data_IF_774675841728
#
_entry.id   IF_774675841728
#
_cell.length_a   1.000
_cell.length_b   1.000
_cell.length_c   1.000
_cell.angle_alpha   90.00
_cell.angle_beta   90.00
_cell.angle_gamma   90.00
#
_symmetry.space_group_name_H-M   'P 1'
#
loop_
_entity.id
_entity.type
_entity.pdbx_description
1 polymer ?
#
# COMPACT_ATOMS: atom_id res chain seq x y z
N UNK A 1 18.45 -5.37 -22.40
CA UNK A 1 17.60 -5.61 -20.92
C UNK A 1 19.31 -5.73 -20.25
N UNK A 2 19.68 -4.83 -19.61
CA UNK A 2 20.46 -5.09 -18.60
C UNK A 2 20.30 -6.31 -17.70
N UNK A 3 19.52 -7.13 -17.57
CA UNK A 3 19.65 -8.29 -16.41
C UNK A 3 20.10 -9.66 -17.25
N UNK A 4 20.51 -9.55 -18.18
CA UNK A 4 21.58 -10.70 -19.10
C UNK A 4 23.04 -10.61 -18.80
N UNK A 5 23.59 -9.31 -18.22
CA UNK A 5 24.25 -9.02 -18.34
C UNK A 5 25.51 -9.98 -17.34
N UNK A 6 26.86 -10.33 -17.84
CA UNK A 6 27.75 -10.79 -16.10
C UNK A 6 27.11 -12.14 -16.16
N UNK A 7 28.00 -12.89 -15.29
CA UNK A 7 27.85 -14.35 -14.87
C UNK A 7 26.67 -14.90 -13.83
N UNK A 8 26.06 -16.04 -14.41
CA UNK A 8 24.61 -16.04 -13.35
C UNK A 8 23.76 -14.99 -13.37
N UNK A 9 22.88 -15.19 -14.18
CA UNK A 9 22.12 -14.06 -14.72
C UNK A 9 20.34 -14.32 -14.19
N UNK A 10 20.27 -15.71 -13.87
CA UNK A 10 19.01 -16.15 -12.94
C UNK A 10 19.21 -15.80 -11.55
N UNK A 11 20.26 -15.24 -11.10
CA UNK A 11 20.23 -14.88 -9.71
C UNK A 11 19.48 -13.24 -9.21
N UNK A 12 19.10 -12.59 -10.66
CA UNK A 12 18.95 -11.18 -11.03
C UNK A 12 17.41 -11.46 -10.97
N UNK A 13 16.31 -12.71 -10.71
CA UNK A 13 15.06 -13.13 -11.18
C UNK A 13 14.08 -12.96 -9.93
N UNK A 14 13.24 -12.06 -9.68
CA UNK A 14 12.13 -12.31 -9.01
C UNK A 14 12.00 -14.00 -8.32
N UNK A 15 11.59 -15.12 -9.19
CA UNK A 15 11.52 -16.21 -8.64
C UNK A 15 12.75 -16.75 -7.99
N UNK A 16 13.83 -16.27 -8.42
CA UNK A 16 15.05 -16.94 -7.16
C UNK A 16 15.15 -15.95 -6.13
N UNK A 17 15.05 -14.71 -6.08
CA UNK A 17 15.37 -14.00 -4.80
C UNK A 17 14.12 -14.36 -3.77
N UNK A 18 13.09 -15.04 -4.38
CA UNK A 18 11.92 -15.58 -3.53
C UNK A 18 12.10 -16.65 -3.12
N UNK A 19 13.12 -17.24 -3.55
CA UNK A 19 12.97 -18.67 -3.06
C UNK A 19 14.18 -18.90 -2.07
N UNK A 20 14.70 -17.82 -1.71
CA UNK A 20 15.45 -18.22 -0.73
C UNK A 20 15.34 -18.32 0.75
N UNK A 21 15.66 -19.42 1.50
CA UNK A 21 14.99 -20.29 2.82
C UNK A 21 15.35 -19.33 4.17
N UNK A 22 16.40 -18.55 3.82
CA UNK A 22 16.81 -17.89 5.40
C UNK A 22 16.41 -16.35 5.57
N UNK A 23 15.45 -16.84 6.72
CA UNK A 23 14.96 -15.37 7.08
C UNK A 23 15.22 -15.17 8.16
N UNK A 24 16.09 -13.57 8.69
CA UNK A 24 16.57 -13.57 10.22
C UNK A 24 15.83 -13.35 11.05
N UNK A 25 16.21 -13.74 12.76
CA UNK A 25 15.02 -12.71 13.41
C UNK A 25 15.37 -11.45 13.44
N UNK A 26 14.63 -10.51 14.14
CA UNK A 26 14.28 -9.20 13.96
C UNK A 26 15.81 -8.66 14.59
N UNK A 27 16.32 -9.65 15.76
CA UNK A 27 17.18 -9.03 16.71
C UNK A 27 18.48 -9.13 15.60
N UNK A 28 18.64 -9.40 14.67
CA UNK A 28 20.22 -9.43 13.59
C UNK A 28 19.64 -8.03 12.99
N UNK A 29 21.02 -7.22 12.83
CA UNK A 29 21.32 -5.65 12.22
C UNK A 29 22.26 -5.75 11.03
N UNK A 30 23.13 -6.42 11.39
CA UNK A 30 24.10 -6.05 10.72
C UNK A 30 25.14 -7.23 10.47
N UNK A 31 24.98 -7.93 9.48
CA UNK A 31 25.93 -9.27 9.01
C UNK A 31 26.89 -8.66 8.06
N UNK A 32 28.15 -9.13 8.45
CA UNK A 32 29.41 -9.14 7.73
C UNK A 32 29.59 -10.17 7.40
N UNK A 33 30.59 -10.36 6.22
CA UNK A 33 31.36 -11.44 5.44
C UNK A 33 32.82 -11.04 5.55
N UNK A 34 33.48 -11.57 5.84
CA UNK A 34 34.92 -11.79 5.92
C UNK A 34 35.40 -12.91 4.94
N UNK A 35 35.79 -12.50 3.80
CA UNK A 35 36.15 -13.56 2.87
C UNK A 35 37.66 -13.21 1.11
N UNK A 36 38.59 -14.07 1.19
CA UNK A 36 39.52 -13.42 0.26
C UNK A 36 39.21 -14.02 -0.78
N UNK A 37 39.37 -13.15 -1.88
CA UNK A 37 38.98 -13.63 -3.15
C UNK A 37 40.05 -14.13 -3.92
N UNK A 38 41.28 -13.71 -3.87
CA UNK A 38 42.13 -13.84 -4.98
C UNK A 38 42.73 -15.17 -3.81
N UNK A 39 43.38 -16.15 -4.76
CA UNK A 39 44.29 -17.26 -4.30
C UNK A 39 45.22 -16.46 -3.98
N UNK A 40 45.71 -16.78 -3.00
CA UNK A 40 46.77 -15.87 -1.92
C UNK A 40 47.75 -15.06 -3.13
N UNK A 41 48.33 -14.24 -2.88
CA UNK A 41 49.46 -13.45 -4.25
C UNK A 41 50.86 -13.69 -3.66
N UNK A 42 50.83 -14.49 -2.77
CA UNK A 42 51.72 -14.90 -1.81
C UNK A 42 51.89 -16.93 -1.82
N UNK A 43 51.10 -17.22 -2.68
CA UNK A 43 51.07 -19.11 -2.75
C UNK A 43 52.35 -19.51 -2.76
N UNK A 44 53.09 -19.58 -2.31
CA UNK A 44 54.49 -20.46 -2.25
C UNK A 44 53.47 -22.16 -2.39
N UNK A 45 54.22 -22.47 -3.52
CA UNK A 45 53.86 -23.32 -4.32
C UNK A 45 53.43 -24.90 -3.83
N UNK A 46 53.92 -24.97 -2.31
CA UNK A 46 53.09 -26.07 -1.93
C UNK A 46 52.14 -25.92 -0.53
N UNK A 47 51.25 -25.10 -0.70
CA UNK A 47 50.03 -24.21 -0.07
C UNK A 47 49.31 -24.81 -1.43
N UNK A 48 48.93 -24.86 -2.79
CA UNK A 48 48.36 -25.25 -3.35
C UNK A 48 47.66 -26.44 -3.21
N UNK A 49 48.19 -27.09 -2.26
CA UNK A 49 47.46 -28.58 -2.05
C UNK A 49 46.63 -28.56 -1.51
N UNK A 50 46.12 -27.87 -0.53
CA UNK A 50 45.32 -27.35 0.54
C UNK A 50 43.97 -27.04 -0.16
N UNK A 51 43.61 -26.62 -0.98
CA UNK A 51 42.26 -25.69 -1.70
C UNK A 51 42.06 -24.59 -1.19
N UNK A 52 40.85 -24.02 -1.70
CA UNK A 52 41.14 -22.37 -1.34
C UNK A 52 39.53 -22.59 -0.24
N UNK A 53 40.35 -23.11 0.53
CA UNK A 53 39.68 -22.56 1.82
C UNK A 53 37.91 -21.67 1.75
N UNK A 54 38.09 -20.77 1.36
CA UNK A 54 37.49 -19.30 1.02
C UNK A 54 36.17 -19.82 -0.04
N UNK A 55 36.85 -20.75 -0.51
CA UNK A 55 35.73 -21.59 -1.97
C UNK A 55 33.82 -21.19 -1.95
N UNK A 56 34.15 -21.81 -0.48
CA UNK A 56 32.28 -21.91 0.09
C UNK A 56 31.88 -20.63 -0.07
N UNK A 57 32.32 -19.70 0.56
CA UNK A 57 32.42 -18.76 1.58
C UNK A 57 32.16 -17.69 0.18
N UNK A 58 33.12 -17.79 -0.97
CA UNK A 58 32.97 -16.80 -1.93
C UNK A 58 31.77 -17.70 -2.86
N UNK A 59 31.14 -18.79 -2.86
CA UNK A 59 30.13 -19.14 -3.82
C UNK A 59 28.91 -18.63 -2.72
N UNK A 60 28.85 -18.89 -1.36
CA UNK A 60 27.93 -18.37 -0.74
C UNK A 60 27.13 -16.78 -0.96
N UNK A 61 28.89 -15.76 -1.06
CA UNK A 61 28.08 -14.39 -1.44
C UNK A 61 27.51 -14.15 -2.27
N UNK A 62 28.01 -14.87 -3.74
CA UNK A 62 27.94 -14.65 -5.17
C UNK A 62 26.60 -15.58 -4.76
N UNK A 63 25.85 -16.53 -4.95
CA UNK A 63 24.77 -17.07 -4.91
C UNK A 63 23.13 -17.01 -3.82
N UNK A 64 23.86 -16.65 -2.53
CA UNK A 64 22.89 -16.58 -1.54
C UNK A 64 22.59 -14.98 -0.67
N UNK A 65 23.39 -14.28 -1.17
CA UNK A 65 23.59 -13.27 -0.09
C UNK A 65 22.58 -12.32 -0.99
N UNK A 66 21.86 -12.16 -2.27
CA UNK A 66 21.12 -11.74 -2.98
C UNK A 66 19.49 -12.07 -2.60
N UNK A 67 19.36 -13.14 -2.14
CA UNK A 67 18.53 -13.92 -1.72
C UNK A 67 18.13 -13.53 -0.19
N UNK A 68 19.17 -13.37 0.42
CA UNK A 68 19.22 -13.40 2.24
C UNK A 68 18.93 -11.66 2.39
N UNK A 69 19.79 -10.66 1.04
CA UNK A 69 18.65 -8.95 1.35
C UNK A 69 17.92 -8.88 0.86
N UNK A 70 16.78 -9.40 -0.07
CA UNK A 70 15.78 -9.51 -0.51
C UNK A 70 14.65 -9.73 0.40
N UNK A 71 15.26 -10.95 1.08
CA UNK A 71 13.78 -11.63 2.18
C UNK A 71 14.21 -10.87 3.79
N UNK A 72 15.22 -9.88 3.93
CA UNK A 72 15.88 -9.63 5.14
C UNK A 72 16.01 -7.74 4.43
N UNK A 73 15.33 -6.91 4.07
CA UNK A 73 15.46 -5.54 3.84
C UNK A 73 16.23 -4.64 4.83
N UNK A 74 16.32 -5.00 6.33
CA UNK A 74 16.07 -3.87 7.52
C UNK A 74 17.65 -4.69 7.53
N UNK A 75 18.31 -6.03 7.35
CA UNK A 75 19.81 -6.23 7.72
C UNK A 75 20.60 -5.27 6.61
N UNK A 76 22.02 -4.89 7.41
CA UNK A 76 23.01 -4.63 6.55
C UNK A 76 24.02 -5.89 6.42
N UNK A 77 23.58 -6.08 5.15
CA UNK A 77 24.86 -7.04 4.77
C UNK A 77 26.75 -6.16 3.96
N UNK A 78 27.32 -6.32 4.47
CA UNK A 78 28.51 -5.50 4.76
C UNK A 78 29.96 -6.77 3.92
N UNK A 79 30.69 -6.37 3.25
CA UNK A 79 31.42 -7.65 2.67
C UNK A 79 33.03 -7.02 2.63
N UNK A 80 33.87 -8.02 3.44
CA UNK A 80 35.57 -7.21 3.77
C UNK A 80 36.17 -8.25 2.65
N UNK A 81 37.25 -7.84 2.49
CA UNK A 81 38.15 -8.15 1.43
C UNK A 81 39.50 -8.58 1.46
N UNK A 82 39.67 -9.54 1.76
CA UNK A 82 41.69 -9.72 2.30
C UNK A 82 41.74 -9.06 3.07
N UNK A 83 41.26 -8.80 3.87
CA UNK A 83 41.00 -8.23 6.17
C UNK A 83 41.97 -9.55 6.50
N UNK A 84 41.36 -10.72 6.35
CA UNK A 84 41.72 -11.96 7.15
C UNK A 84 42.15 -13.31 6.73
N UNK A 85 43.15 -13.93 6.92
CA UNK A 85 43.45 -14.78 6.37
C UNK A 85 42.65 -16.40 6.49
N UNK A 86 41.88 -16.40 7.29
CA UNK A 86 40.06 -17.50 7.29
C UNK A 86 38.99 -16.83 6.94
N UNK A 87 38.42 -17.31 6.33
CA UNK A 87 37.10 -17.29 6.01
C UNK A 87 36.14 -16.99 7.55
N UNK A 88 35.12 -16.15 7.49
CA UNK A 88 33.91 -16.09 9.15
C UNK A 88 32.91 -15.07 8.18
N UNK A 89 32.06 -15.46 8.56
CA UNK A 89 30.74 -14.15 8.99
C UNK A 89 30.27 -14.09 10.41
N UNK A 90 30.28 -12.80 10.56
CA UNK A 90 30.38 -12.19 11.65
C UNK A 90 28.76 -11.33 12.06
N UNK A 91 27.57 -11.45 12.63
CA UNK A 91 26.48 -11.27 12.62
C UNK A 91 26.35 -10.34 14.13
N UNK A 92 26.14 -9.28 14.34
CA UNK A 92 25.86 -8.40 14.73
C UNK A 92 23.96 -7.86 15.37
N UNK A 93 23.77 -8.53 16.79
CA UNK A 93 22.48 -8.23 17.10
C UNK A 93 22.47 -6.82 18.21
N UNK A 94 21.26 -6.88 17.92
CA UNK A 94 20.46 -5.61 18.54
C UNK A 94 20.77 -5.28 20.09
N UNK A 95 21.10 -6.43 20.95
CA UNK A 95 21.61 -6.13 21.92
C UNK A 95 23.14 -6.01 22.16
N UNK A 96 23.92 -5.59 21.12
CA UNK A 96 25.71 -5.14 20.97
C UNK A 96 26.21 -6.56 21.16
N UNK A 97 25.56 -7.50 21.33
CA UNK A 97 26.55 -9.04 20.88
C UNK A 97 26.39 -9.53 19.85
N UNK A 98 27.53 -10.22 19.33
CA UNK A 98 27.88 -10.80 18.17
C UNK A 98 27.90 -11.98 18.15
N UNK A 99 27.24 -12.77 17.13
CA UNK A 99 27.78 -14.17 17.03
C UNK A 99 28.62 -14.40 15.53
N UNK A 100 29.87 -15.07 15.97
CA UNK A 100 30.83 -14.97 15.00
C UNK A 100 30.73 -17.13 14.26
N UNK A 101 30.72 -17.49 12.80
CA UNK A 101 30.68 -18.51 12.62
C UNK A 101 32.15 -18.56 11.58
N UNK A 102 32.84 -19.59 12.11
CA UNK A 102 33.79 -20.06 11.22
C UNK A 102 33.10 -20.51 10.01
N UNK A 103 33.76 -20.44 8.75
CA UNK A 103 33.28 -20.82 7.34
C UNK A 103 34.39 -21.63 6.71
N UNK A 104 35.59 -21.74 7.53
CA UNK A 104 37.04 -22.24 7.21
C UNK A 104 36.83 -24.05 6.40
N UNK A 105 36.40 -24.50 4.85
CA UNK A 105 36.33 -25.24 4.19
C UNK A 105 35.27 -25.82 4.49
N UNK A 106 34.03 -25.10 4.35
CA UNK A 106 32.77 -25.60 4.35
C UNK A 106 32.29 -25.05 3.25
N UNK A 107 31.04 -26.32 2.50
CA UNK A 107 29.84 -25.86 1.71
C UNK A 107 29.18 -24.80 1.87
N UNK A 108 28.71 -24.43 0.59
CA UNK A 108 27.64 -23.08 0.37
C UNK A 108 26.85 -23.44 1.18
N UNK A 109 25.92 -24.67 1.41
CA UNK A 109 24.89 -25.26 1.77
C UNK A 109 24.96 -25.16 3.13
N UNK A 110 26.55 -26.06 3.46
CA UNK A 110 26.69 -25.71 5.20
C UNK A 110 26.41 -24.37 6.17
N UNK A 111 26.99 -23.59 5.09
CA UNK A 111 27.09 -22.34 5.78
C UNK A 111 25.63 -21.87 5.46
N UNK A 112 24.66 -22.14 4.54
CA UNK A 112 23.48 -21.51 4.88
C UNK A 112 22.71 -22.06 6.01
N UNK A 113 22.89 -23.76 6.12
CA UNK A 113 22.22 -24.54 7.02
C UNK A 113 22.46 -23.88 8.72
N UNK A 114 24.03 -23.66 8.82
CA UNK A 114 24.23 -23.48 9.78
C UNK A 114 23.78 -21.93 10.19
N UNK A 115 23.38 -20.98 9.63
CA UNK A 115 22.78 -19.27 9.49
C UNK A 115 21.42 -19.50 9.91
N UNK A 116 21.00 -20.62 9.26
CA UNK A 116 19.34 -20.62 9.54
C UNK A 116 19.02 -21.48 10.82
N UNK A 117 19.90 -22.49 11.39
CA UNK A 117 19.89 -23.21 12.51
C UNK A 117 20.01 -22.29 13.76
N UNK A 118 20.57 -21.09 13.49
CA UNK A 118 21.37 -20.14 14.72
C UNK A 118 20.35 -18.99 14.63
N UNK A 119 19.98 -18.07 13.72
CA UNK A 119 19.86 -16.78 13.37
C UNK A 119 18.57 -16.72 12.26
N UNK A 120 18.19 -17.75 11.81
CA UNK A 120 16.89 -18.14 11.17
C UNK A 120 15.34 -18.49 12.05
N UNK A 121 14.34 -17.38 11.17
CA UNK A 121 13.11 -18.15 11.84
C UNK A 121 12.76 -19.39 11.75
N UNK A 122 12.23 -19.80 12.85
CA UNK A 122 11.34 -21.57 12.43
C UNK A 122 10.82 -21.16 11.56
N UNK A 123 10.07 -22.15 10.68
CA UNK A 123 9.26 -22.45 9.77
C UNK A 123 7.76 -22.15 10.28
N UNK A 124 7.35 -22.78 11.81
CA UNK A 124 6.55 -22.50 12.26
C UNK A 124 5.85 -21.05 12.66
N UNK A 125 6.94 -20.37 13.01
CA UNK A 125 6.92 -18.95 13.33
C UNK A 125 7.04 -18.34 12.09
N UNK A 126 7.64 -18.33 10.96
CA UNK A 126 7.01 -18.36 9.50
C UNK A 126 5.29 -17.99 9.21
N UNK A 127 4.84 -19.28 9.39
CA UNK A 127 3.53 -19.59 9.43
C UNK A 127 2.79 -18.88 10.15
N UNK A 128 3.00 -18.64 11.36
CA UNK A 128 2.03 -17.55 12.26
C UNK A 128 2.10 -16.51 12.46
N UNK A 129 3.40 -16.47 11.35
CA UNK A 129 3.85 -14.56 11.25
C UNK A 129 2.78 -14.52 9.86
N UNK A 130 2.86 -15.04 8.76
CA UNK A 130 1.87 -15.15 7.64
C UNK A 130 0.43 -14.91 7.80
N UNK A 131 0.09 -15.93 9.07
CA UNK A 131 -1.38 -16.31 9.55
C UNK A 131 -2.06 -14.63 10.26
N UNK A 132 -0.89 -14.33 10.57
CA UNK A 132 -1.17 -13.04 11.37
C UNK A 132 -1.06 -11.83 11.02
N UNK A 133 -0.20 -11.68 10.05
CA UNK A 133 -0.71 -10.63 8.79
C UNK A 133 -1.59 -10.34 7.81
N UNK A 134 -2.19 -12.22 7.45
CA UNK A 134 -3.26 -12.16 6.18
C UNK A 134 -4.48 -11.64 7.27
N UNK A 135 -4.54 -11.84 8.74
CA UNK A 135 -5.36 -11.59 10.02
C UNK A 135 -5.31 -9.98 10.15
N UNK A 136 -4.53 -9.48 10.23
CA UNK A 136 -4.40 -7.65 10.76
C UNK A 136 -4.58 -6.97 9.31
N UNK A 137 -4.65 -7.97 8.18
CA UNK A 137 -4.85 -6.92 6.92
C UNK A 137 -6.25 -7.04 6.64
N UNK A 138 -6.73 -7.99 7.42
CA UNK A 138 -8.75 -8.19 7.06
C UNK A 138 -8.59 -8.32 5.45
N UNK A 139 -7.82 -8.76 4.63
CA UNK A 139 -7.68 -9.37 3.27
C UNK A 139 -8.87 -9.91 3.19
N UNK A 140 -9.19 -11.32 3.73
CA UNK A 140 -9.52 -12.60 3.21
C UNK A 140 -11.05 -12.50 4.81
N UNK A 141 -11.51 -10.94 5.10
CA UNK A 141 -12.68 -11.35 5.87
C UNK A 141 -13.88 -11.14 4.44
N UNK A 142 -14.74 -12.31 4.93
CA UNK A 142 -15.79 -12.51 3.37
C UNK A 142 -16.81 -11.03 3.99
N UNK A 143 -17.26 -10.50 5.05
CA UNK A 143 -18.12 -9.56 5.50
C UNK A 143 -17.74 -8.15 5.23
N UNK A 144 -16.55 -8.00 4.70
CA UNK A 144 -16.04 -6.61 3.83
C UNK A 144 -16.22 -6.56 2.47
N UNK A 145 -16.85 -5.07 2.24
CA UNK A 145 -16.86 -4.49 1.04
C UNK A 145 -16.27 -3.79 0.65
N UNK A 146 -15.82 -3.62 -0.75
CA UNK A 146 -15.72 -2.61 -1.56
C UNK A 146 -14.43 -2.97 -2.53
N UNK A 147 -13.78 -1.87 -2.93
CA UNK A 147 -12.28 -2.12 -4.04
C UNK A 147 -11.40 -3.72 -3.09
N UNK A 148 -10.82 -4.63 -4.11
CA UNK A 148 -10.25 -5.24 -3.79
C UNK A 148 -10.64 -6.14 -2.29
N UNK A 149 -11.80 -6.41 -2.34
CA UNK A 149 -12.43 -7.06 -1.78
C UNK A 149 -13.80 -8.26 -2.64
N UNK A 150 -13.72 -9.24 -1.77
CA UNK A 150 -14.30 -10.00 -2.54
C UNK A 150 -15.69 -9.59 -3.21
N UNK A 151 -16.32 -8.68 -2.71
CA UNK A 151 -17.38 -8.59 -2.88
C UNK A 151 -17.35 -7.10 -2.78
N UNK A 152 -18.13 -6.12 -3.92
CA UNK A 152 -17.90 -4.68 -4.11
C UNK A 152 -18.98 -3.89 -3.54
N UNK A 153 -20.08 -4.58 -3.45
CA UNK A 153 -21.20 -3.40 -3.47
C UNK A 153 -22.27 -4.93 -2.77
N UNK A 154 -23.09 -4.57 -1.53
CA UNK A 154 -24.00 -5.71 -1.57
C UNK A 154 -24.92 -6.23 -2.25
N UNK A 155 -25.23 -5.29 -3.19
CA UNK A 155 -26.14 -5.71 -3.80
C UNK A 155 -25.36 -7.14 -5.07
N UNK A 156 -24.65 -7.48 -5.01
CA UNK A 156 -24.04 -8.66 -5.06
C UNK A 156 -24.82 -9.97 -4.55
N UNK A 157 -25.19 -9.56 -3.30
CA UNK A 157 -25.74 -10.91 -2.60
C UNK A 157 -26.89 -11.30 -2.72
N UNK A 158 -27.41 -12.56 -3.25
CA UNK A 158 -28.42 -12.80 -3.61
C UNK A 158 -29.31 -12.26 -2.57
N UNK A 159 -30.47 -11.79 -2.89
CA UNK A 159 -31.85 -11.71 -1.91
C UNK A 159 -32.17 -10.01 -1.51
N UNK A 160 -30.66 -9.42 -1.59
CA UNK A 160 -30.30 -8.18 -1.40
C UNK A 160 -31.10 -7.19 -2.65
N UNK A 161 -31.25 -5.60 -2.61
CA UNK A 161 -31.88 -5.09 -3.45
C UNK A 161 -30.51 -5.19 -4.52
N UNK A 162 -30.95 -5.31 -5.88
CA UNK A 162 -30.10 -5.45 -6.90
C UNK A 162 -29.88 -3.35 -7.41
N UNK A 163 -28.47 -3.24 -7.99
CA UNK A 163 -28.18 -1.97 -8.57
C UNK A 163 -29.35 -1.67 -9.15
N UNK A 164 -29.70 -0.25 -8.96
CA UNK A 164 -29.90 0.58 -10.10
C UNK A 164 -29.89 0.58 -11.45
N UNK A 165 -28.10 0.33 -11.76
CA UNK A 165 -27.90 0.65 -12.90
C UNK A 165 -28.38 -0.97 -13.64
N UNK A 166 -28.59 -2.33 -13.25
CA UNK A 166 -28.62 -3.13 -13.64
C UNK A 166 -29.66 -3.62 -13.24
N UNK A 167 -31.01 -3.42 -12.78
CA UNK A 167 -31.82 -3.30 -12.92
C UNK A 167 -33.14 -2.21 -12.21
N UNK A 168 -34.29 -1.36 -12.77
CA UNK A 168 -34.83 -0.36 -12.51
C UNK A 168 -35.57 -0.63 -11.45
N UNK A 169 -35.51 0.70 -10.01
CA UNK A 169 -36.20 0.31 -8.96
C UNK A 169 -37.78 0.83 -9.19
N UNK A 170 -38.50 -0.13 -8.67
CA UNK A 170 -39.95 0.97 -8.68
C UNK A 170 -39.89 2.00 -8.35
N UNK A 171 -40.70 3.06 -8.46
CA UNK A 171 -40.66 4.40 -9.07
C UNK A 171 -41.06 4.83 -7.32
N UNK A 172 -41.64 4.14 -6.59
CA UNK A 172 -42.25 3.95 -5.17
C UNK A 172 -40.58 4.19 -3.95
N UNK A 173 -39.84 4.04 -4.56
CA UNK A 173 -38.44 4.19 -3.95
C UNK A 173 -37.93 4.85 -4.97
N UNK A 174 -37.89 5.69 -5.70
CA UNK A 174 -37.14 6.66 -6.74
C UNK A 174 -37.23 7.91 -6.07
N UNK A 175 -35.93 8.73 -5.33
CA UNK A 175 -36.15 10.10 -4.70
C UNK A 175 -36.98 11.19 -6.21
N UNK A 176 -36.62 11.16 -7.09
CA UNK A 176 -37.63 12.26 -7.97
C UNK A 176 -39.09 11.62 -8.08
N UNK A 177 -40.37 10.66 -7.80
CA UNK A 177 -41.35 10.53 -7.10
C UNK A 177 -42.00 10.27 -5.88
N UNK A 178 -40.85 10.81 -4.99
CA UNK A 178 -41.27 11.22 -3.73
C UNK A 178 -42.26 12.10 -3.81
N UNK A 179 -43.08 13.12 -4.41
CA UNK A 179 -44.11 14.09 -4.80
C UNK A 179 -45.44 13.18 -4.33
N UNK A 180 -45.34 12.73 -5.19
CA UNK A 180 -46.55 11.73 -5.77
C UNK A 180 -47.26 10.86 -4.51
N UNK A 181 -48.51 10.44 -4.22
CA UNK A 181 -48.94 9.48 -3.34
C UNK A 181 -48.31 8.18 -4.09
N UNK A 182 -48.40 7.46 -2.80
CA UNK A 182 -47.92 6.07 -2.83
C UNK A 182 -48.56 5.05 -3.79
N UNK A 183 -50.35 5.71 -3.80
CA UNK A 183 -51.45 5.10 -4.65
C UNK A 183 -51.60 5.15 -6.02
N UNK A 184 -51.20 6.38 -6.80
CA UNK A 184 -50.95 6.94 -7.59
C UNK A 184 -49.58 6.48 -8.46
N UNK A 185 -48.94 6.42 -7.50
CA UNK A 185 -47.37 5.78 -8.37
C UNK A 185 -48.02 3.89 -8.29
N UNK A 186 -48.24 3.02 -7.83
CA UNK A 186 -48.86 1.91 -7.50
C UNK A 186 -49.53 1.47 -8.70
N UNK A 187 -50.34 2.27 -9.47
CA UNK A 187 -51.09 2.40 -10.84
C UNK A 187 -49.75 2.47 -12.14
N UNK A 188 -49.56 4.07 -11.83
CA UNK A 188 -47.84 3.62 -12.56
C UNK A 188 -47.27 2.73 -12.68
N UNK A 189 -47.31 2.01 -11.97
CA UNK A 189 -46.64 0.61 -11.88
C UNK A 189 -47.35 -0.20 -12.83
N UNK A 190 -48.34 -0.50 -12.90
CA UNK A 190 -48.66 -1.68 -13.09
C UNK A 190 -49.49 -0.98 -14.66
N UNK A 191 -49.44 0.19 -14.96
CA UNK A 191 -49.72 0.67 -16.29
C UNK A 191 -48.10 0.77 -17.33
N UNK A 192 -48.00 -0.44 -17.71
CA UNK A 192 -47.00 -0.61 -19.10
C UNK A 192 -46.84 0.82 -20.24
N UNK A 193 -48.27 0.63 -20.63
CA UNK A 193 -48.61 1.86 -21.55
C UNK A 193 -48.89 3.18 -21.30
N UNK A 194 -48.74 3.65 -19.76
CA UNK A 194 -49.28 5.32 -19.17
C UNK A 194 -48.43 5.91 -20.01
N UNK A 195 -49.51 6.99 -20.77
CA UNK A 195 -48.46 8.02 -21.49
C UNK A 195 -47.63 8.71 -20.52
N UNK A 196 -46.49 8.87 -20.94
CA UNK A 196 -44.97 9.78 -20.50
C UNK A 196 -45.89 10.76 -20.10
N UNK A 197 -46.36 11.74 -18.98
CA UNK A 197 -46.71 13.05 -18.84
C UNK A 197 -45.46 13.79 -19.62
N UNK A 198 -46.04 14.44 -20.91
CA UNK A 198 -45.38 15.43 -21.33
C UNK A 198 -44.64 16.66 -20.48
N UNK A 199 -43.22 16.63 -20.47
CA UNK A 199 -42.72 17.65 -19.68
C UNK A 199 -43.69 19.07 -19.35
N UNK A 200 -44.39 19.27 -20.17
CA UNK A 200 -45.52 20.56 -19.80
C UNK A 200 -46.60 20.10 -18.65
N UNK A 201 -46.96 18.92 -18.79
CA UNK A 201 -47.80 18.48 -17.26
C UNK A 201 -47.39 17.89 -16.58
N UNK A 202 -46.06 18.15 -16.23
CA UNK A 202 -45.37 17.94 -14.83
C UNK A 202 -45.35 19.57 -14.52
N UNK A 203 -44.37 20.49 -14.87
CA UNK A 203 -44.94 22.23 -14.84
C UNK A 203 -46.18 22.13 -14.06
N UNK A 204 -47.41 22.00 -14.59
CA UNK A 204 -48.48 22.47 -13.72
C UNK A 204 -49.03 21.69 -12.62
N UNK A 205 -48.32 21.32 -12.28
CA UNK A 205 -48.41 20.44 -10.72
C UNK A 205 -47.55 20.77 -9.58
N UNK A 206 -46.41 22.05 -10.22
CA UNK A 206 -45.19 22.29 -9.23
C UNK A 206 -45.56 23.50 -8.57
N UNK A 207 -47.07 23.96 -8.67
CA UNK A 207 -47.36 25.55 -8.04
C UNK A 207 -47.95 25.09 -6.96
N UNK A 208 -47.93 24.37 -5.71
CA UNK A 208 -48.56 23.94 -4.47
C UNK A 208 -47.71 23.78 -3.31
N UNK A 209 -46.19 23.89 -3.43
CA UNK A 209 -45.55 24.05 -2.59
C UNK A 209 -45.65 25.58 -1.69
N UNK A 210 -46.19 25.80 -0.48
CA UNK A 210 -45.95 27.45 -0.30
C UNK A 210 -44.34 27.21 -0.06
N UNK A 211 -43.92 28.45 -0.76
CA UNK A 211 -42.74 28.68 -0.77
C UNK A 211 -42.24 28.93 0.59
N UNK A 212 -40.87 27.90 1.29
CA UNK A 212 -40.32 27.90 2.26
C UNK A 212 -40.30 29.28 2.86
N UNK A 213 -41.34 29.39 4.04
CA UNK A 213 -40.98 30.48 4.57
C UNK A 213 -39.24 30.89 4.95
N UNK A 214 -38.75 32.01 4.05
CA UNK A 214 -37.32 31.88 4.54
C UNK A 214 -37.34 32.28 6.07
N UNK A 215 -36.93 31.63 6.72
CA UNK A 215 -36.51 31.86 8.28
C UNK A 215 -36.66 33.43 8.10
N UNK A 216 -37.45 34.20 9.34
CA UNK A 216 -37.41 35.45 9.19
C UNK A 216 -36.10 35.47 9.90
N UNK A 217 -34.80 35.81 9.37
CA UNK A 217 -33.19 36.19 10.46
C UNK A 217 -33.88 37.78 10.80
N UNK A 218 -34.33 37.91 11.91
CA UNK A 218 -34.20 38.86 12.91
C UNK A 218 -32.65 39.75 12.32
N UNK A 219 -32.91 40.14 12.03
CA UNK A 219 -31.67 41.25 11.59
C UNK A 219 -31.02 41.63 12.23
N UNK A 220 -29.40 40.75 12.94
CA UNK A 220 -28.98 41.40 14.30
C UNK A 220 -28.06 42.37 13.48
N UNK A 221 -28.38 43.58 14.39
CA UNK A 221 -28.36 45.12 13.56
C UNK A 221 -26.70 45.21 13.82
N UNK A 222 -25.52 44.66 13.73
CA UNK A 222 -24.14 44.86 13.81
C UNK A 222 -23.56 43.95 12.70
N UNK A 223 -24.04 43.18 12.04
CA UNK A 223 -23.07 42.42 11.14
C UNK A 223 -23.11 42.57 9.86
N UNK A 224 -22.19 43.67 9.05
CA UNK A 224 -22.03 43.92 7.67
C UNK A 224 -21.97 42.73 6.87
N UNK A 225 -22.69 43.22 5.61
CA UNK A 225 -23.01 41.81 4.88
C UNK A 225 -21.96 41.96 3.55
N UNK A 226 -20.41 42.86 3.48
CA UNK A 226 -20.30 42.63 2.26
C UNK A 226 -19.38 41.30 2.38
N UNK A 227 -18.87 40.30 2.77
CA UNK A 227 -18.15 39.31 3.06
C UNK A 227 -19.16 38.11 1.99
N UNK A 228 -20.30 38.28 2.07
CA UNK A 228 -21.37 36.91 1.58
C UNK A 228 -21.16 36.82 0.08
N UNK A 229 -21.05 37.66 -0.80
CA UNK A 229 -21.56 37.92 -1.98
C UNK A 229 -20.39 37.82 -2.84
N UNK A 230 -19.12 37.21 -2.81
CA UNK A 230 -18.05 36.81 -3.81
C UNK A 230 -18.05 35.54 -3.51
N UNK A 231 -18.72 34.80 -2.87
CA UNK A 231 -18.34 33.06 -2.87
C UNK A 231 -19.52 32.91 -3.60
N UNK A 232 -20.40 32.95 -4.77
CA UNK A 232 -21.46 32.95 -5.24
C UNK A 232 -21.71 32.47 -7.23
N UNK A 233 -20.00 32.93 -7.34
CA UNK A 233 -20.43 32.77 -8.80
C UNK A 233 -18.40 31.49 -9.27
N UNK A 234 -19.79 31.02 -10.10
CA UNK A 234 -19.22 29.69 -11.16
C UNK A 234 -18.18 29.86 -11.34
N UNK A 235 -16.87 28.57 -11.23
CA UNK A 235 -15.84 28.55 -11.81
C UNK A 235 -15.30 28.77 -13.41
N UNK A 236 -15.11 29.48 -13.92
CA UNK A 236 -15.00 29.86 -15.32
C UNK A 236 -14.55 30.94 -15.42
N UNK A 237 -12.54 31.19 -15.17
CA UNK A 237 -12.09 32.07 -15.95
C UNK A 237 -10.88 31.84 -14.83
N UNK A 238 -10.02 32.39 -15.22
CA UNK A 238 -8.53 32.37 -14.37
C UNK A 238 -8.59 33.18 -12.85
N UNK A 239 -8.80 32.87 -11.52
CA UNK A 239 -9.22 34.20 -10.63
C UNK A 239 -8.44 33.36 -9.84
N UNK A 240 -7.47 34.49 -9.30
CA UNK A 240 -5.92 34.45 -8.84
C UNK A 240 -6.38 33.80 -6.88
N UNK A 241 -6.11 32.90 -6.02
CA UNK A 241 -6.45 32.32 -5.07
C UNK A 241 -7.33 33.58 -3.92
N UNK A 242 -8.20 33.04 -3.38
CA UNK A 242 -9.01 34.39 -2.85
C UNK A 242 -7.83 34.52 -1.60
N UNK A 243 -8.04 36.40 -1.73
CA UNK A 243 -7.39 37.17 -0.51
C UNK A 243 -7.52 36.67 0.72
N UNK A 244 -7.02 36.26 1.50
CA UNK A 244 -7.35 35.86 3.37
C UNK A 244 -8.05 37.32 3.84
N UNK A 245 -9.02 37.10 4.93
CA UNK A 245 -9.33 38.08 5.61
C UNK A 245 -8.71 39.05 6.16
N UNK A 246 -7.13 38.70 6.19
CA UNK A 246 -6.31 39.66 7.23
C UNK A 246 -5.66 40.62 6.10
N UNK A 247 -5.29 40.11 4.59
CA UNK A 247 -5.07 41.03 3.69
C UNK A 247 -6.33 41.81 3.31
N UNK A 248 -7.51 41.67 3.29
CA UNK A 248 -8.16 42.49 3.08
C UNK A 248 -9.39 43.62 4.12
N UNK A 249 -8.67 42.91 4.84
CA UNK A 249 -8.86 43.90 6.24
C UNK A 249 -7.51 45.19 5.88
N UNK A 250 -6.33 44.77 6.08
CA UNK A 250 -5.50 45.75 5.76
C UNK A 250 -5.37 46.66 5.02
N UNK A 251 -6.32 46.34 3.30
CA UNK A 251 -6.35 46.96 2.35
C UNK A 251 -7.06 47.88 2.98
N UNK A 252 -8.57 47.79 3.29
CA UNK A 252 -9.32 48.74 3.84
C UNK A 252 -9.08 49.67 4.84
N UNK A 253 -7.98 49.51 5.73
CA UNK A 253 -7.46 50.23 6.75
C UNK A 253 -6.21 51.10 6.13
N UNK A 254 -5.92 50.62 4.89
CA UNK A 254 -5.37 51.53 3.84
C UNK A 254 -5.91 52.96 3.23
N UNK A 255 -7.02 52.52 3.36
CA UNK A 255 -7.65 53.20 1.81
C UNK A 255 -8.61 54.35 3.44
N UNK A 256 -8.42 54.22 4.32
CA UNK A 256 -9.24 55.06 4.79
C UNK A 256 -7.85 56.25 5.90
N UNK A 257 -6.68 55.85 5.16
CA UNK A 257 -5.37 56.98 5.40
C UNK A 257 -5.35 57.65 4.22
#
# INVERSE_FOLDING_TARGET
MPFLQGPGPIRRTLPYLKSGTLIFKDRVKIMEIHCNWYPRRHAVEHLVKYGNAHEGLNSFHFWNVPQIQYQNPDVQIIRFLDMTPNPFIRCWLDSGKNVLFDCYEKTRYEILLQLAKTLGKSKERLKMESDRAKDAQDYDNPAHFGFNKKQFCICEVPGQVPCPGTCELPKKYLGYYNQYKPEELEKWNQDLDAPYLTEKQKQTKFHWFPPHAKPVIENLPDIEKPFLREFGKTPGKDIAPPESYYEWKARQEKKMK
#
